data_IF_361792165189
#
_entry.id   IF_361792165189
#
_cell.length_a   1.000
_cell.length_b   1.000
_cell.length_c   1.000
_cell.angle_alpha   90.00
_cell.angle_beta   90.00
_cell.angle_gamma   90.00
#
_symmetry.space_group_name_H-M   'P 1'
#
loop_
_entity.id
_entity.type
_entity.pdbx_description
1 polymer ?
#
# COMPACT_ATOMS: atom_id res chain seq x y z
N UNK A 1 -38.01 -1.94 -1.83
CA UNK A 1 -37.48 -2.76 -2.61
C UNK A 1 -38.34 -4.09 -2.82
N UNK A 2 -39.29 -3.86 -2.23
CA UNK A 2 -40.44 -5.56 -2.21
C UNK A 2 -40.89 -5.59 -3.84
N UNK A 3 -41.21 -4.93 -4.70
CA UNK A 3 -41.68 -5.13 -6.09
C UNK A 3 -40.91 -6.12 -6.41
N UNK A 4 -40.94 -7.01 -7.42
CA UNK A 4 -40.67 -8.02 -8.36
C UNK A 4 -39.53 -7.23 -9.48
N UNK A 5 -39.78 -5.60 -9.69
CA UNK A 5 -38.75 -5.11 -10.80
C UNK A 5 -37.39 -4.87 -10.20
N UNK A 6 -37.17 -4.99 -8.94
CA UNK A 6 -35.74 -4.51 -8.42
C UNK A 6 -34.88 -6.26 -8.68
N UNK A 7 -35.70 -7.24 -9.21
CA UNK A 7 -34.66 -8.51 -9.48
C UNK A 7 -34.00 -8.10 -10.70
N UNK A 8 -34.79 -7.48 -11.64
CA UNK A 8 -33.94 -7.02 -12.58
C UNK A 8 -32.46 -5.92 -12.63
N UNK A 9 -31.11 -5.85 -13.15
CA UNK A 9 -30.27 -5.83 -12.88
C UNK A 9 -30.61 -4.39 -13.96
N UNK A 10 -31.05 -4.37 -15.12
CA UNK A 10 -30.88 -3.04 -15.73
C UNK A 10 -32.03 -2.22 -14.89
N UNK A 11 -32.92 -2.34 -14.71
CA UNK A 11 -34.15 -1.70 -13.56
C UNK A 11 -32.99 -0.97 -12.59
N UNK A 12 -32.12 -1.62 -11.64
CA UNK A 12 -31.47 -1.21 -10.57
C UNK A 12 -30.53 -0.52 -10.69
N UNK A 13 -30.01 -0.54 -12.41
CA UNK A 13 -29.27 0.06 -12.44
C UNK A 13 -29.24 1.83 -13.00
N UNK A 14 -30.56 1.98 -13.55
CA UNK A 14 -31.74 3.35 -13.74
C UNK A 14 -32.00 3.80 -12.49
N UNK A 15 -32.52 3.29 -11.25
CA UNK A 15 -32.75 3.43 -10.54
C UNK A 15 -31.90 3.95 -9.02
N UNK A 16 -30.21 3.36 -9.48
CA UNK A 16 -29.55 3.20 -8.60
C UNK A 16 -29.78 4.31 -7.30
N UNK A 17 -29.99 5.64 -7.69
CA UNK A 17 -30.19 6.97 -6.69
C UNK A 17 -30.90 6.17 -5.77
N UNK A 18 -32.31 5.93 -6.26
CA UNK A 18 -33.20 5.32 -4.83
C UNK A 18 -32.85 4.62 -4.07
N UNK A 19 -32.17 3.37 -4.77
CA UNK A 19 -31.53 2.36 -4.09
C UNK A 19 -30.71 2.27 -2.80
N UNK A 20 -29.37 3.08 -3.05
CA UNK A 20 -28.91 3.74 -2.32
C UNK A 20 -29.00 5.10 -1.02
N UNK A 21 -30.43 5.59 -1.13
CA UNK A 21 -31.20 6.29 -0.12
C UNK A 21 -31.64 5.12 0.40
N UNK A 22 -32.35 4.15 0.14
CA UNK A 22 -32.48 3.05 0.99
C UNK A 22 -31.75 2.53 1.55
N UNK A 23 -30.48 2.02 1.60
CA UNK A 23 -29.66 1.61 1.98
C UNK A 23 -28.80 2.47 3.10
N UNK A 24 -28.71 3.53 2.38
CA UNK A 24 -28.32 4.83 3.66
C UNK A 24 -28.95 5.02 4.40
N UNK A 25 -30.51 5.18 4.70
CA UNK A 25 -31.12 5.09 5.64
C UNK A 25 -31.10 3.77 6.59
N UNK A 26 -31.30 2.61 6.09
CA UNK A 26 -31.17 1.99 6.88
C UNK A 26 -29.50 1.25 7.25
N UNK A 27 -28.64 1.62 6.77
CA UNK A 27 -26.87 1.18 7.33
C UNK A 27 -26.94 2.37 8.87
N UNK A 28 -27.30 3.51 8.52
CA UNK A 28 -27.50 4.17 9.44
C UNK A 28 -27.63 3.88 11.19
N UNK A 29 -28.50 2.61 10.92
CA UNK A 29 -28.49 1.88 12.31
C UNK A 29 -27.88 0.81 13.18
N UNK A 30 -26.46 0.39 12.39
CA UNK A 30 -25.50 -0.27 12.35
C UNK A 30 -24.10 -0.10 12.50
N UNK A 31 -23.55 -0.34 13.27
CA UNK A 31 -21.88 -0.06 13.34
C UNK A 31 -20.98 -0.72 12.29
N UNK A 32 -20.11 -0.24 11.35
CA UNK A 32 -19.37 -1.04 10.49
C UNK A 32 -18.92 -2.17 10.26
N UNK A 33 -18.20 -2.74 11.70
CA UNK A 33 -17.77 -3.66 12.02
C UNK A 33 -19.29 -5.23 12.16
N UNK A 34 -20.04 -4.68 12.35
CA UNK A 34 -21.47 -5.40 12.83
C UNK A 34 -21.64 -5.43 11.11
N UNK A 35 -22.08 -4.82 10.46
CA UNK A 35 -22.23 -5.12 9.03
C UNK A 35 -21.70 -5.73 8.15
N UNK A 36 -20.12 -5.74 8.54
CA UNK A 36 -19.11 -6.37 8.12
C UNK A 36 -19.33 -8.36 7.95
N UNK A 37 -19.06 -8.45 9.38
CA UNK A 37 -19.38 -9.48 9.58
C UNK A 37 -20.75 -10.48 9.43
N UNK A 38 -21.81 -9.97 9.09
CA UNK A 38 -22.98 -10.24 8.64
C UNK A 38 -23.24 -10.31 7.42
N UNK A 39 -22.50 -9.37 6.38
CA UNK A 39 -22.13 -9.74 5.04
C UNK A 39 -21.61 -10.55 5.09
N UNK A 40 -20.11 -11.04 5.48
CA UNK A 40 -19.42 -12.13 5.24
C UNK A 40 -19.95 -13.12 5.56
N UNK A 41 -20.39 -13.61 6.68
CA UNK A 41 -21.82 -14.61 7.01
C UNK A 41 -23.14 -15.08 5.78
N UNK A 42 -23.44 -14.18 5.03
CA UNK A 42 -23.62 -14.08 3.48
C UNK A 42 -22.95 -14.22 2.74
N UNK A 43 -22.05 -14.15 2.68
CA UNK A 43 -21.15 -14.47 1.20
C UNK A 43 -20.96 -12.82 0.96
N UNK A 44 -21.46 -11.94 0.80
CA UNK A 44 -21.75 -10.77 0.30
C UNK A 44 -20.38 -9.93 0.29
N UNK A 45 -19.95 -9.61 -1.11
CA UNK A 45 -18.89 -8.70 -1.25
C UNK A 45 -18.76 -7.38 -0.57
N UNK A 46 -18.54 -7.53 0.74
CA UNK A 46 -18.62 -5.99 1.78
C UNK A 46 -17.43 -5.94 2.17
N UNK A 47 -16.74 -4.46 2.44
CA UNK A 47 -15.37 -4.02 3.29
C UNK A 47 -15.81 -2.27 3.53
N UNK A 48 -15.10 -2.53 4.89
CA UNK A 48 -14.87 -1.05 5.34
C UNK A 48 -13.91 -0.35 4.57
N UNK A 49 -14.11 0.73 4.83
CA UNK A 49 -13.50 1.93 4.16
C UNK A 49 -12.83 2.49 4.87
N UNK A 50 -11.14 2.01 4.79
CA UNK A 50 -10.55 2.17 6.56
C UNK A 50 -9.91 3.64 5.79
N UNK A 51 -9.56 4.17 7.11
CA UNK A 51 -8.41 5.80 6.96
C UNK A 51 -7.01 4.95 6.96
N UNK A 52 -6.00 5.68 6.83
CA UNK A 52 -4.72 5.48 6.94
C UNK A 52 -4.10 5.20 8.20
N UNK A 53 -4.61 5.83 9.19
CA UNK A 53 -4.04 5.74 10.80
C UNK A 53 -5.19 4.33 11.37
N UNK A 54 -5.88 3.95 10.88
CA UNK A 54 -6.73 2.67 11.46
C UNK A 54 -5.88 1.11 10.22
N UNK A 55 -5.56 1.27 9.08
CA UNK A 55 -4.69 0.67 8.32
C UNK A 55 -3.53 0.52 8.73
N UNK A 56 -2.68 1.18 9.26
CA UNK A 56 -1.17 1.06 9.79
C UNK A 56 -1.79 0.07 11.46
N UNK A 57 -2.73 0.27 12.16
CA UNK A 57 -3.15 -0.88 13.33
C UNK A 57 -4.09 -2.07 12.85
N UNK A 58 -3.97 -2.36 10.98
CA UNK A 58 -4.96 -3.63 10.76
C UNK A 58 -4.48 -5.01 10.91
N UNK A 59 -5.25 -5.71 11.76
CA UNK A 59 -4.80 -6.85 12.31
C UNK A 59 -3.83 -8.20 11.15
N UNK A 60 -4.92 -7.77 10.12
CA UNK A 60 -4.22 -8.77 8.74
C UNK A 60 -3.11 -8.28 8.23
N UNK A 61 -2.96 -7.20 8.18
CA UNK A 61 -1.23 -6.61 7.80
C UNK A 61 0.02 -6.43 8.84
N UNK A 62 -0.59 -6.36 10.10
CA UNK A 62 -0.15 -6.85 11.22
C UNK A 62 0.60 -8.64 11.01
N UNK A 63 -0.48 -9.17 11.19
CA UNK A 63 -0.32 -10.60 11.45
C UNK A 63 0.79 -11.40 9.93
N UNK A 64 0.61 -10.62 9.01
CA UNK A 64 1.51 -10.71 7.78
C UNK A 64 3.30 -10.26 7.79
N UNK A 65 3.46 -9.42 8.58
CA UNK A 65 3.88 -8.41 8.74
C UNK A 65 4.51 -7.72 7.60
N UNK A 66 3.40 -6.67 6.96
CA UNK A 66 3.19 -6.34 6.02
C UNK A 66 4.49 -4.83 6.29
N UNK A 67 4.08 -3.87 7.26
CA UNK A 67 5.24 -2.77 7.75
C UNK A 67 6.63 -3.18 8.29
N UNK A 68 7.34 -2.90 7.38
CA UNK A 68 9.00 -2.83 7.88
C UNK A 68 9.63 -1.72 8.60
N UNK A 69 10.24 -1.96 9.07
CA UNK A 69 10.63 -0.65 9.71
C UNK A 69 12.05 -0.26 8.87
N UNK A 70 12.50 0.59 8.83
CA UNK A 70 13.57 1.06 7.42
C UNK A 70 14.46 2.33 8.30
N UNK A 71 15.74 2.33 8.46
CA UNK A 71 16.04 2.71 9.18
C UNK A 71 17.10 4.48 8.08
N UNK A 72 17.17 5.39 8.02
CA UNK A 72 17.68 6.39 7.83
C UNK A 72 18.74 7.31 8.79
N UNK A 73 20.08 6.51 8.54
CA UNK A 73 21.34 7.27 9.65
C UNK A 73 21.39 8.61 9.64
N UNK A 74 20.92 8.90 7.89
CA UNK A 74 21.38 10.67 7.83
C UNK A 74 20.15 11.36 8.43
N UNK A 75 19.14 10.87 8.87
CA UNK A 75 18.12 11.12 9.37
C UNK A 75 18.34 11.18 11.40
N UNK A 76 18.83 10.28 11.51
CA UNK A 76 18.93 9.53 12.88
C UNK A 76 17.95 9.10 13.43
N UNK A 77 17.31 8.42 12.41
CA UNK A 77 15.75 7.93 12.55
C UNK A 77 15.13 6.76 11.96
N UNK A 78 14.15 6.09 12.29
CA UNK A 78 13.81 4.70 11.45
C UNK A 78 12.00 5.12 11.90
N UNK A 79 12.02 4.70 10.45
CA UNK A 79 10.50 5.26 9.69
C UNK A 79 9.82 3.63 9.65
N UNK A 80 8.22 3.45 9.78
CA UNK A 80 7.52 2.49 9.13
C UNK A 80 7.24 2.47 7.44
N UNK A 81 7.51 1.83 6.94
CA UNK A 81 7.36 1.45 5.68
C UNK A 81 6.26 0.06 5.56
N UNK A 82 5.80 0.39 3.98
CA UNK A 82 4.74 -0.81 3.10
C UNK A 82 6.27 -1.64 2.91
N UNK A 83 6.01 -2.68 3.41
CA UNK A 83 6.89 -4.04 3.04
C UNK A 83 6.45 -5.20 1.94
N UNK A 84 6.37 -6.02 1.77
CA UNK A 84 6.34 -6.91 0.77
C UNK A 84 4.47 -6.88 0.62
N UNK A 85 4.26 -6.93 -0.92
CA UNK A 85 2.72 -7.14 -1.34
C UNK A 85 2.66 -8.48 -1.25
N UNK A 86 3.58 -9.28 -1.66
CA UNK A 86 2.63 -10.82 -1.84
C UNK A 86 4.45 -11.42 -1.09
N UNK A 87 3.97 -12.74 -0.66
CA UNK A 87 4.77 -13.57 0.19
C UNK A 87 5.10 -14.56 -0.54
N UNK A 88 6.43 -14.58 -0.68
CA UNK A 88 6.96 -15.96 -1.80
C UNK A 88 7.53 -16.73 -0.79
N UNK A 89 7.73 -18.12 -0.82
CA UNK A 89 8.43 -19.06 -0.16
C UNK A 89 9.85 -19.17 -0.30
N UNK A 90 10.19 -19.47 -1.74
CA UNK A 90 11.48 -19.39 -2.34
C UNK A 90 12.17 -18.23 -2.52
N UNK A 91 11.66 -17.25 -2.73
CA UNK A 91 12.13 -15.78 -3.24
C UNK A 91 11.48 -14.63 -2.49
N UNK A 92 11.52 -14.50 -1.51
CA UNK A 92 10.87 -13.70 -0.45
C UNK A 92 11.63 -12.56 -1.03
N UNK A 93 10.67 -11.09 -1.35
CA UNK A 93 11.12 -9.90 -1.64
C UNK A 93 10.79 -9.19 -0.49
N UNK A 94 11.98 -8.17 0.18
CA UNK A 94 12.12 -7.40 0.93
C UNK A 94 13.16 -6.14 1.09
N UNK A 95 12.30 -5.52 1.68
CA UNK A 95 13.10 -3.66 1.89
C UNK A 95 14.43 -3.97 2.57
N UNK A 96 15.36 -3.87 1.91
CA UNK A 96 16.98 -3.99 2.41
C UNK A 96 17.35 -2.75 3.03
N UNK A 97 17.14 -1.63 2.59
CA UNK A 97 17.77 -0.27 2.86
C UNK A 97 16.84 1.04 2.53
N UNK A 98 17.00 1.85 3.33
CA UNK A 98 16.28 3.04 2.48
C UNK A 98 16.73 3.76 0.80
N UNK A 99 16.15 4.22 0.40
CA UNK A 99 16.31 4.96 -0.98
C UNK A 99 17.52 5.65 -0.88
N UNK A 100 18.56 5.29 -1.90
CA UNK A 100 19.80 6.07 -2.03
C UNK A 100 19.13 7.50 -1.64
N UNK A 101 20.94 8.17 -1.30
CA UNK A 101 20.67 9.78 -1.24
C UNK A 101 21.18 9.97 -2.82
N UNK A 102 21.43 11.04 -3.08
CA UNK A 102 21.43 11.85 -4.57
C UNK A 102 23.29 11.68 -4.34
N UNK A 103 23.57 10.92 -5.45
CA UNK A 103 24.93 10.67 -5.40
C UNK A 103 25.53 9.54 -4.95
N UNK A 104 25.25 9.04 -3.58
CA UNK A 104 25.49 8.21 -2.59
C UNK A 104 26.34 6.65 -3.18
N UNK A 105 26.18 6.36 -4.38
CA UNK A 105 26.52 5.29 -5.10
C UNK A 105 27.59 5.28 -6.08
N UNK A 106 27.49 6.77 -6.61
CA UNK A 106 28.60 7.35 -7.67
C UNK A 106 30.00 7.11 -7.99
N UNK A 107 30.41 7.32 -6.43
CA UNK A 107 32.02 6.45 -7.04
C UNK A 107 31.80 5.14 -7.01
N UNK A 108 31.05 4.18 -6.23
CA UNK A 108 31.47 3.17 -6.27
C UNK A 108 30.91 2.48 -7.33
N UNK A 109 29.53 2.74 -8.30
CA UNK A 109 29.67 2.54 -9.64
C UNK A 109 30.58 2.74 -10.76
N UNK A 110 31.26 3.74 -10.89
CA UNK A 110 31.90 4.48 -11.12
C UNK A 110 33.79 3.41 -11.35
N UNK A 111 33.49 3.33 -10.04
CA UNK A 111 34.95 2.61 -9.92
C UNK A 111 34.42 0.70 -10.02
N UNK A 112 33.91 0.22 -9.75
CA UNK A 112 33.44 -1.62 -9.60
C UNK A 112 33.01 -1.60 -10.75
N UNK A 113 31.82 -1.40 -11.48
CA UNK A 113 31.16 -1.63 -12.61
C UNK A 113 31.49 -0.76 -13.98
N UNK A 114 32.66 0.16 -13.57
CA UNK A 114 33.03 1.32 -15.22
C UNK A 114 34.62 0.94 -14.76
N UNK A 115 34.94 0.28 -14.37
CA UNK A 115 36.52 0.09 -13.52
C UNK A 115 37.48 1.53 -13.73
N UNK A 116 36.87 2.67 -13.39
CA UNK A 116 37.85 3.91 -13.59
C UNK A 116 38.59 4.03 -12.28
N UNK A 117 39.93 4.47 -12.34
CA UNK A 117 40.67 4.47 -11.72
C UNK A 117 40.48 6.24 -11.18
N UNK A 118 40.93 5.91 -9.52
CA UNK A 118 40.52 7.02 -8.58
C UNK A 118 40.86 8.56 -9.30
N UNK A 119 41.52 8.92 -10.15
CA UNK A 119 42.27 10.04 -10.89
C UNK A 119 41.09 10.35 -11.88
N UNK A 120 40.54 9.49 -12.94
CA UNK A 120 39.75 9.73 -13.96
C UNK A 120 38.71 10.21 -13.07
N UNK A 121 37.86 9.25 -11.42
CA UNK A 121 37.02 9.56 -11.27
C UNK A 121 37.22 10.74 -10.63
N UNK A 122 38.01 11.11 -9.80
CA UNK A 122 38.21 12.87 -9.71
C UNK A 122 38.12 13.58 -10.31
N UNK A 123 38.34 13.63 -12.03
CA UNK A 123 38.55 14.70 -12.86
C UNK A 123 37.15 14.60 -13.59
N UNK A 124 36.21 13.62 -13.41
CA UNK A 124 34.75 13.64 -13.06
C UNK A 124 33.74 14.70 -12.72
N UNK A 125 34.10 14.65 -10.83
CA UNK A 125 33.84 15.74 -10.12
C UNK A 125 34.01 16.98 -10.49
N UNK A 126 35.72 17.02 -10.71
CA UNK A 126 36.17 18.44 -10.89
C UNK A 126 35.31 18.83 -12.67
N UNK A 127 35.01 18.47 -13.28
CA UNK A 127 34.40 18.95 -14.82
C UNK A 127 32.82 19.19 -14.38
N UNK A 128 32.31 18.74 -13.10
CA UNK A 128 31.00 18.52 -13.23
C UNK A 128 29.73 17.59 -14.02
N UNK A 129 30.95 16.63 -13.98
CA UNK A 129 30.02 15.57 -15.12
C UNK A 129 28.94 14.48 -13.85
N UNK A 130 29.69 14.59 -12.91
CA UNK A 130 29.16 13.85 -11.63
C UNK A 130 29.23 14.40 -10.29
#
# INVERSE_FOLDING_TARGET
LADPRWEDVGYRAEHAEHLFDVLDEWVKDYECNELLERAQALRQPYAIVQGPEAMLKDEQLNARGFFVEVEHPELGRTFRYPGAPYLFNGTPWRVRRRPPLLGEHTSEILRDELGLEPAEIAALYAQGIV
#
